data_IF_090335094332
#
_entry.id   IF_090335094332
#
_cell.length_a   1.000
_cell.length_b   1.000
_cell.length_c   1.000
_cell.angle_alpha   90.00
_cell.angle_beta   90.00
_cell.angle_gamma   90.00
#
_symmetry.space_group_name_H-M   'P 1'
#
loop_
_entity.id
_entity.type
_entity.pdbx_description
1 polymer ?
#
# COMPACT_ATOMS: atom_id res chain seq x y z
N UNK A 1 -21.58 24.94 32.12
CA UNK A 1 -21.27 24.11 30.97
C UNK A 1 -21.45 22.65 30.87
N UNK A 2 -21.59 22.38 30.56
CA UNK A 2 -22.63 21.05 30.44
C UNK A 2 -22.28 19.57 30.75
N UNK A 3 -22.22 18.87 31.67
CA UNK A 3 -21.87 17.45 32.07
C UNK A 3 -22.16 16.83 30.84
N UNK A 4 -23.82 16.66 30.27
CA UNK A 4 -24.30 16.22 29.00
C UNK A 4 -22.96 16.53 28.13
N UNK A 5 -22.45 17.67 27.96
CA UNK A 5 -21.32 17.83 26.82
C UNK A 5 -19.89 17.12 27.06
N UNK A 6 -19.89 17.03 28.13
CA UNK A 6 -18.59 16.37 28.69
C UNK A 6 -18.27 14.58 28.46
N UNK A 7 -19.87 13.75 28.76
CA UNK A 7 -20.43 13.00 28.73
C UNK A 7 -20.56 11.94 27.33
N UNK A 8 -21.56 13.33 26.22
CA UNK A 8 -21.16 12.97 24.84
C UNK A 8 -19.82 13.33 24.45
N UNK A 9 -18.89 13.58 24.82
CA UNK A 9 -17.43 14.07 24.02
C UNK A 9 -16.29 12.53 24.62
N UNK A 10 -17.06 12.49 25.63
CA UNK A 10 -16.32 10.91 26.47
C UNK A 10 -16.69 9.37 25.45
N UNK A 11 -18.47 9.38 25.68
CA UNK A 11 -19.10 8.61 24.53
C UNK A 11 -18.53 8.58 23.55
N UNK A 12 -17.91 10.05 22.57
CA UNK A 12 -17.64 9.64 21.43
C UNK A 12 -16.69 9.20 21.15
N UNK A 13 -15.17 9.73 22.10
CA UNK A 13 -13.85 9.63 22.45
C UNK A 13 -13.88 8.04 22.99
N UNK A 14 -14.78 7.39 23.35
CA UNK A 14 -14.68 5.42 23.41
C UNK A 14 -15.71 4.69 22.42
N UNK A 15 -16.74 5.92 21.42
CA UNK A 15 -16.72 4.86 19.89
C UNK A 15 -15.98 5.50 19.31
N UNK A 16 -14.96 4.79 18.83
CA UNK A 16 -14.08 5.16 17.45
C UNK A 16 -14.73 5.22 16.78
N UNK A 17 -14.45 6.17 15.89
CA UNK A 17 -15.29 6.87 14.88
C UNK A 17 -14.93 5.40 13.86
N UNK A 18 -15.98 4.76 13.42
CA UNK A 18 -16.73 3.74 12.84
C UNK A 18 -16.40 4.20 11.30
N UNK A 19 -15.57 3.90 10.27
CA UNK A 19 -15.59 4.14 8.92
C UNK A 19 -16.06 2.33 8.57
N UNK A 20 -16.39 3.07 7.09
CA UNK A 20 -17.05 1.72 6.02
C UNK A 20 -15.61 1.48 5.73
N UNK A 21 -14.67 2.19 5.75
CA UNK A 21 -13.17 2.01 5.07
C UNK A 21 -12.17 1.66 5.80
N UNK A 22 -10.61 0.95 6.01
CA UNK A 22 -10.15 0.75 6.47
C UNK A 22 -8.92 2.27 7.12
N UNK A 23 -9.13 2.97 8.28
CA UNK A 23 -9.26 3.93 8.26
C UNK A 23 -8.78 4.50 9.99
N UNK A 24 -7.96 5.43 10.73
CA UNK A 24 -7.60 5.21 11.29
C UNK A 24 -7.23 7.04 11.50
N UNK A 25 -8.10 7.42 12.28
CA UNK A 25 -7.52 8.78 12.66
C UNK A 25 -6.35 8.84 14.10
N UNK A 26 -5.34 9.87 13.82
CA UNK A 26 -3.83 10.20 14.62
C UNK A 26 -4.04 11.78 14.98
N UNK A 27 -4.18 12.21 16.24
CA UNK A 27 -4.56 13.17 16.49
C UNK A 27 -2.62 13.53 17.00
N UNK A 28 -1.90 14.12 16.86
CA UNK A 28 -0.60 14.50 17.12
C UNK A 28 -0.59 15.99 17.98
N UNK A 29 0.10 16.09 18.67
CA UNK A 29 0.55 17.61 19.95
C UNK A 29 0.54 18.74 18.42
N UNK A 30 0.12 19.93 18.65
CA UNK A 30 0.55 20.80 17.79
C UNK A 30 -0.45 21.21 16.61
N UNK A 31 -2.00 20.51 17.10
CA UNK A 31 -2.84 20.52 15.91
C UNK A 31 -2.98 19.72 15.02
N UNK A 32 -2.15 18.73 14.59
CA UNK A 32 -2.02 18.08 13.75
C UNK A 32 -2.41 16.50 13.87
N UNK A 33 -3.83 16.60 12.61
CA UNK A 33 -5.28 15.78 12.35
C UNK A 33 -4.57 14.85 11.02
N UNK A 34 -4.46 13.54 11.54
CA UNK A 34 -4.01 12.69 10.58
C UNK A 34 -5.61 11.82 10.22
N UNK A 35 -5.70 11.73 8.81
CA UNK A 35 -6.69 10.43 8.67
C UNK A 35 -6.06 9.49 7.41
N UNK A 36 -5.50 7.99 8.30
CA UNK A 36 -4.86 7.69 8.08
C UNK A 36 -5.93 6.61 7.04
N UNK A 37 -5.51 6.08 5.41
CA UNK A 37 -6.12 5.35 4.79
C UNK A 37 -5.73 4.07 4.48
N UNK A 38 -6.02 2.93 4.68
CA UNK A 38 -5.00 1.38 4.15
C UNK A 38 -5.55 1.74 2.44
N UNK A 39 -4.80 1.75 1.93
CA UNK A 39 -5.07 1.98 0.63
C UNK A 39 -4.33 0.28 -0.18
N UNK A 40 -4.95 0.52 -1.59
CA UNK A 40 -4.43 -0.98 -2.56
C UNK A 40 -4.28 -0.40 -3.78
N UNK A 41 -3.34 -0.33 -4.49
CA UNK A 41 -2.71 -0.45 -6.17
C UNK A 41 -3.94 -0.63 -6.93
N UNK A 42 -4.37 -1.57 -6.83
CA UNK A 42 -5.32 -2.06 -7.70
C UNK A 42 -7.20 -2.56 -7.39
N UNK A 43 -7.91 -2.09 -7.88
CA UNK A 43 -9.25 -2.18 -7.28
C UNK A 43 -10.25 -3.01 -8.39
N UNK A 44 -11.15 -3.55 -7.22
CA UNK A 44 -12.29 -3.48 -8.52
C UNK A 44 -13.17 -3.11 -8.56
N UNK A 45 -14.24 -2.94 -9.82
CA UNK A 45 -15.02 -1.74 -10.00
C UNK A 45 -16.10 -1.48 -8.94
N UNK A 46 -16.45 -2.28 -8.31
CA UNK A 46 -17.30 -2.25 -6.80
C UNK A 46 -16.59 -1.49 -5.47
N UNK A 47 -15.46 -1.09 -5.76
CA UNK A 47 -14.50 0.02 -4.83
C UNK A 47 -15.02 1.24 -5.11
N UNK A 48 -15.43 1.81 -6.79
CA UNK A 48 -15.35 2.61 -6.99
C UNK A 48 -17.00 2.95 -7.13
N UNK A 49 -17.68 4.38 -7.08
CA UNK A 49 -16.80 5.50 -6.85
C UNK A 49 -16.15 5.29 -5.32
N UNK A 50 -15.16 6.34 -4.71
CA UNK A 50 -14.74 6.08 -3.29
C UNK A 50 -16.31 6.90 -2.60
N UNK A 51 -16.17 6.32 -1.25
CA UNK A 51 -17.52 6.68 -0.22
C UNK A 51 -17.29 8.25 -0.10
N UNK A 52 -18.94 8.66 -0.35
CA UNK A 52 -18.97 9.82 -0.12
C UNK A 52 -18.20 10.95 0.97
N UNK A 53 -17.95 10.25 2.18
CA UNK A 53 -17.76 10.49 3.35
C UNK A 53 -16.55 11.15 3.36
N UNK A 54 -15.49 10.26 2.80
CA UNK A 54 -14.49 10.17 2.29
C UNK A 54 -13.95 11.13 1.64
N UNK A 55 -14.58 11.69 0.11
CA UNK A 55 -14.37 12.46 -0.27
C UNK A 55 -14.44 14.07 0.79
N UNK A 56 -15.73 13.94 1.38
CA UNK A 56 -15.76 15.07 2.23
C UNK A 56 -14.70 15.87 3.13
N UNK A 57 -14.08 14.44 3.76
CA UNK A 57 -13.25 14.84 4.70
C UNK A 57 -11.63 15.22 3.60
N UNK A 58 -11.76 14.41 2.63
CA UNK A 58 -10.68 14.84 1.01
C UNK A 58 -10.56 16.49 0.86
N UNK A 59 -11.93 16.64 0.92
CA UNK A 59 -12.54 18.82 0.64
C UNK A 59 -12.59 19.07 1.91
N UNK A 60 -12.24 18.36 3.44
CA UNK A 60 -12.08 19.69 4.46
C UNK A 60 -10.28 19.47 5.13
N UNK A 61 -9.76 18.58 4.04
CA UNK A 61 -8.64 18.76 4.61
C UNK A 61 -7.56 19.44 3.89
N UNK A 62 -6.17 20.02 4.15
CA UNK A 62 -5.40 21.17 3.61
C UNK A 62 -4.81 20.38 2.51
N UNK A 63 -4.49 18.75 2.62
CA UNK A 63 -3.84 18.18 1.81
C UNK A 63 -3.98 16.94 1.56
N UNK A 64 -4.01 16.30 0.63
CA UNK A 64 -3.17 14.67 0.12
C UNK A 64 -2.09 14.39 0.47
N UNK A 65 -1.99 13.41 1.48
CA UNK A 65 -0.43 12.85 1.55
C UNK A 65 -0.07 11.41 1.16
N UNK A 66 0.41 11.23 0.35
CA UNK A 66 0.67 9.63 -0.39
C UNK A 66 1.80 9.39 -0.25
N UNK A 67 1.73 8.08 -0.86
CA UNK A 67 3.11 7.36 -0.76
C UNK A 67 4.22 8.15 -1.86
N UNK A 68 3.84 7.92 -2.86
CA UNK A 68 4.35 8.26 -3.99
C UNK A 68 3.01 8.65 -5.32
N UNK A 69 2.84 9.93 -5.97
CA UNK A 69 1.80 10.20 -7.05
C UNK A 69 2.24 9.63 -8.33
N UNK A 70 1.49 8.36 -8.42
CA UNK A 70 1.73 7.84 -9.85
C UNK A 70 1.34 8.28 -11.20
N UNK A 71 0.30 9.30 -10.86
CA UNK A 71 -0.41 9.75 -11.81
C UNK A 71 -0.09 10.88 -12.67
N UNK A 72 1.52 11.24 -12.08
CA UNK A 72 2.50 12.38 -12.56
C UNK A 72 3.46 11.45 -13.44
N UNK A 73 3.69 10.14 -12.94
CA UNK A 73 5.13 9.39 -13.25
C UNK A 73 5.13 8.94 -14.86
N UNK A 74 5.65 9.70 -15.98
CA UNK A 74 6.08 8.52 -16.70
C UNK A 74 7.50 7.54 -15.72
N UNK A 75 7.18 6.96 -15.27
CA UNK A 75 7.92 5.76 -14.66
C UNK A 75 8.24 4.58 -15.66
N UNK A 76 8.82 5.12 -17.01
CA UNK A 76 9.48 4.06 -17.70
C UNK A 76 10.48 3.61 -16.93
N UNK A 77 9.93 2.14 -16.83
CA UNK A 77 11.32 0.94 -16.07
C UNK A 77 11.56 0.54 -17.75
N UNK A 78 11.30 1.00 -18.92
CA UNK A 78 12.01 1.03 -20.10
C UNK A 78 13.65 0.70 -20.62
N UNK A 79 14.53 1.59 -19.28
CA UNK A 79 15.53 1.40 -19.46
C UNK A 79 16.29 0.98 -18.36
N UNK A 80 15.82 -0.15 -17.89
CA UNK A 80 16.07 -1.21 -16.62
C UNK A 80 17.54 -1.56 -17.09
N UNK A 81 18.90 -1.84 -16.33
CA UNK A 81 19.59 -2.48 -17.06
C UNK A 81 19.45 -3.98 -17.28
N UNK A 82 20.02 -5.00 -18.34
CA UNK A 82 19.58 -6.31 -18.65
C UNK A 82 20.66 -7.04 -17.71
N UNK A 83 19.98 -8.06 -17.19
CA UNK A 83 20.56 -8.91 -16.41
C UNK A 83 21.07 -10.02 -16.76
N UNK A 84 22.12 -10.96 -16.19
CA UNK A 84 22.07 -12.32 -16.66
C UNK A 84 21.11 -13.29 -16.85
N UNK A 85 21.15 -14.36 -17.78
CA UNK A 85 20.46 -15.52 -17.70
C UNK A 85 19.53 -15.76 -16.55
N UNK A 86 18.46 -16.08 -16.45
CA UNK A 86 17.41 -16.19 -15.45
C UNK A 86 17.87 -17.30 -14.48
N UNK A 87 18.37 -18.51 -15.47
CA UNK A 87 18.74 -19.83 -14.90
C UNK A 87 20.47 -19.11 -14.10
N UNK A 88 21.33 -18.29 -14.43
CA UNK A 88 22.03 -18.18 -13.21
C UNK A 88 21.97 -17.37 -12.32
N UNK A 89 20.31 -16.87 -11.98
CA UNK A 89 20.07 -16.39 -11.08
C UNK A 89 19.28 -16.88 -9.76
N UNK A 90 18.48 -17.79 -10.10
CA UNK A 90 17.44 -18.40 -9.50
C UNK A 90 18.02 -20.39 -9.49
N UNK A 91 17.62 -20.99 -8.51
CA UNK A 91 17.71 -22.13 -8.41
C UNK A 91 16.73 -22.87 -9.51
N UNK A 92 16.84 -24.45 -9.07
CA UNK A 92 16.00 -25.28 -9.96
C UNK A 92 14.53 -25.07 -9.76
N UNK A 93 14.42 -25.34 -7.95
CA UNK A 93 12.98 -24.97 -7.67
C UNK A 93 12.36 -23.95 -7.93
N UNK A 94 13.03 -22.57 -7.42
CA UNK A 94 12.24 -21.29 -7.99
C UNK A 94 12.17 -20.98 -9.34
N UNK A 95 12.94 -21.68 -10.28
CA UNK A 95 12.86 -22.16 -11.88
C UNK A 95 11.35 -22.71 -12.21
N UNK A 96 11.48 -23.94 -11.86
CA UNK A 96 10.19 -24.71 -11.69
C UNK A 96 9.07 -23.91 -11.52
N UNK A 97 8.85 -23.59 -10.11
CA UNK A 97 7.81 -22.84 -8.99
C UNK A 97 7.07 -21.59 -10.58
N UNK A 98 8.38 -20.90 -10.91
CA UNK A 98 7.90 -19.53 -11.85
C UNK A 98 7.63 -20.15 -12.71
N UNK A 99 7.62 -20.98 -13.43
CA UNK A 99 7.67 -22.16 -14.84
C UNK A 99 5.80 -22.17 -14.70
N UNK A 100 5.59 -23.02 -13.31
CA UNK A 100 4.42 -23.07 -13.11
C UNK A 100 3.29 -21.48 -12.69
N UNK A 101 4.05 -21.12 -12.14
CA UNK A 101 3.14 -20.04 -12.26
C UNK A 101 2.78 -19.24 -13.29
N UNK A 102 3.78 -19.00 -14.12
CA UNK A 102 3.47 -18.48 -15.57
C UNK A 102 2.51 -18.88 -16.60
N UNK A 103 2.95 -20.16 -16.45
CA UNK A 103 1.95 -21.08 -17.02
C UNK A 103 1.02 -20.80 -16.71
N UNK A 104 0.42 -20.86 -15.68
CA UNK A 104 -1.11 -20.92 -14.63
C UNK A 104 -1.65 -19.44 -15.08
N UNK A 105 -0.79 -18.11 -15.05
CA UNK A 105 -0.71 -16.83 -15.49
C UNK A 105 -1.08 -16.86 -17.21
N UNK A 106 -0.88 -17.23 -17.70
CA UNK A 106 -0.56 -17.16 -19.19
C UNK A 106 0.71 -16.23 -19.34
N UNK A 107 1.62 -15.93 -18.76
CA UNK A 107 2.78 -15.07 -19.15
C UNK A 107 3.26 -16.38 -19.48
N UNK A 108 4.51 -15.91 -20.41
CA UNK A 108 5.43 -16.68 -21.55
C UNK A 108 6.94 -16.39 -20.65
N UNK A 109 7.30 -17.68 -20.04
CA UNK A 109 8.50 -17.53 -19.17
C UNK A 109 9.90 -16.53 -19.90
N UNK A 110 9.77 -16.48 -21.28
CA UNK A 110 10.93 -15.94 -22.03
C UNK A 110 11.09 -14.27 -21.77
N UNK A 111 9.80 -13.96 -21.29
CA UNK A 111 9.50 -12.28 -20.72
C UNK A 111 10.63 -12.09 -19.61
N UNK A 112 11.04 -13.02 -19.18
CA UNK A 112 11.74 -12.71 -17.50
C UNK A 112 13.53 -13.13 -17.88
N UNK A 113 13.43 -13.82 -18.70
CA UNK A 113 15.00 -14.25 -19.01
C UNK A 113 16.10 -13.11 -18.67
N UNK A 114 15.98 -11.83 -18.88
CA UNK A 114 17.00 -10.64 -18.73
C UNK A 114 16.62 -9.61 -17.66
N UNK A 115 15.21 -9.67 -16.98
CA UNK A 115 14.55 -9.00 -16.22
C UNK A 115 14.89 -8.92 -14.62
N UNK A 116 15.51 -7.58 -14.15
CA UNK A 116 15.49 -7.81 -12.38
C UNK A 116 14.64 -8.89 -11.31
N UNK A 117 15.10 -9.60 -11.26
CA UNK A 117 14.16 -10.32 -10.07
C UNK A 117 13.19 -9.60 -9.31
N UNK A 118 13.11 -8.64 -8.79
CA UNK A 118 11.67 -7.75 -8.12
C UNK A 118 11.07 -7.20 -9.18
N UNK A 119 11.01 -7.13 -10.47
CA UNK A 119 10.38 -6.98 -11.48
C UNK A 119 9.59 -7.73 -11.75
N UNK A 120 10.12 -8.95 -11.89
CA UNK A 120 9.51 -10.45 -12.19
C UNK A 120 8.22 -10.71 -10.88
N UNK A 121 8.81 -10.33 -9.81
CA UNK A 121 7.97 -10.80 -8.80
C UNK A 121 6.60 -9.60 -9.00
N UNK A 122 6.84 -8.46 -9.37
CA UNK A 122 6.05 -7.57 -9.50
C UNK A 122 4.95 -7.71 -10.73
N UNK A 123 5.50 -8.09 -11.34
CA UNK A 123 4.70 -8.56 -13.12
C UNK A 123 3.86 -9.37 -12.71
N UNK A 124 4.15 -10.29 -12.29
CA UNK A 124 3.53 -11.70 -11.42
C UNK A 124 2.42 -11.33 -10.57
N UNK A 125 2.54 -10.53 -9.57
CA UNK A 125 1.16 -9.97 -8.25
C UNK A 125 0.58 -9.03 -9.23
N UNK A 126 1.32 -8.36 -10.07
CA UNK A 126 -0.07 -7.45 -10.93
C UNK A 126 -0.26 -8.44 -11.46
N UNK A 127 -0.29 -9.62 -12.33
CA UNK A 127 -1.18 -10.26 -13.37
C UNK A 127 -1.92 -11.10 -12.25
N UNK A 128 -1.62 -11.74 -11.38
CA UNK A 128 -2.80 -12.44 -10.40
C UNK A 128 -3.41 -11.50 -9.82
N UNK A 129 -3.34 -9.91 -9.43
CA UNK A 129 -4.23 -8.88 -9.13
C UNK A 129 -5.44 -8.84 -10.10
N UNK A 130 -4.99 -8.86 -11.46
CA UNK A 130 -5.49 -8.51 -13.07
C UNK A 130 -6.35 -9.92 -12.87
N UNK A 131 -6.20 -10.82 -12.67
CA UNK A 131 -6.53 -12.37 -12.67
C UNK A 131 -7.72 -12.58 -11.82
N UNK A 132 -7.41 -11.68 -10.47
CA UNK A 132 -8.57 -11.44 -9.29
C UNK A 132 -9.96 -10.75 -10.02
N UNK A 133 -9.98 -10.01 -11.26
CA UNK A 133 -10.50 -8.70 -11.40
C UNK A 133 -10.48 -7.17 -11.19
N UNK A 134 -9.41 -7.21 -10.75
CA UNK A 134 -8.84 -5.35 -10.28
C UNK A 134 -8.05 -5.11 -11.68
N UNK A 135 -7.86 -3.73 -10.97
CA UNK A 135 -7.47 -2.98 -12.22
C UNK A 135 -6.87 -1.92 -11.50
N UNK A 136 -5.85 -1.00 -12.12
CA UNK A 136 -5.00 0.04 -11.20
C UNK A 136 -6.15 1.54 -11.26
N UNK A 137 -7.04 1.36 -12.28
CA UNK A 137 -8.26 2.62 -11.88
C UNK A 137 -8.83 2.36 -11.26
N UNK A 138 -9.44 1.59 -10.38
CA UNK A 138 -10.27 1.03 -9.58
C UNK A 138 -9.16 1.18 -8.46
N UNK A 139 -8.06 1.16 -8.20
CA UNK A 139 -6.80 1.64 -6.89
C UNK A 139 -7.41 2.71 -6.15
N UNK A 140 -7.01 2.51 -4.61
CA UNK A 140 -8.11 3.54 -4.04
C UNK A 140 -6.86 4.42 -3.79
N UNK A 141 -5.68 4.58 -4.06
CA UNK A 141 -4.50 5.62 -4.33
C UNK A 141 -5.21 6.50 -5.49
N UNK A 142 -5.04 6.01 -6.87
CA UNK A 142 -5.32 6.59 -7.94
C UNK A 142 -7.34 7.21 -7.89
N UNK A 143 -7.69 6.83 -7.18
CA UNK A 143 -9.01 7.39 -6.94
C UNK A 143 -9.24 8.44 -5.79
N UNK A 144 -8.24 8.47 -4.92
CA UNK A 144 -7.90 9.67 -4.37
C UNK A 144 -6.87 10.58 -4.75
N UNK A 145 -5.51 10.27 -5.79
CA UNK A 145 -5.47 11.26 -6.52
C UNK A 145 -6.15 12.24 -7.48
N UNK A 146 -7.08 11.43 -7.92
CA UNK A 146 -8.23 11.94 -9.23
C UNK A 146 -8.93 13.24 -7.97
N UNK A 147 -9.55 12.55 -7.31
CA UNK A 147 -10.48 13.33 -6.68
C UNK A 147 -9.76 14.85 -5.79
N UNK A 148 -8.20 14.27 -5.45
CA UNK A 148 -7.43 15.65 -4.95
C UNK A 148 -7.21 16.25 -6.31
N UNK A 149 -6.90 16.57 -7.05
CA UNK A 149 -6.87 16.97 -8.66
C UNK A 149 -7.83 17.60 -8.85
N UNK A 150 -9.47 16.99 -8.99
CA UNK A 150 -10.99 17.72 -9.18
C UNK A 150 -11.17 18.46 -8.05
N UNK A 151 -10.78 18.48 -6.90
CA UNK A 151 -11.27 19.36 -5.49
C UNK A 151 -10.01 20.29 -5.60
N UNK A 152 -8.83 20.92 -6.18
CA UNK A 152 -7.71 21.51 -6.20
C UNK A 152 -6.90 21.35 -4.88
N UNK A 153 -6.94 20.27 -4.38
CA UNK A 153 -6.24 19.53 -3.03
C UNK A 153 -4.44 19.64 -3.19
N UNK A 154 -3.62 20.26 -2.68
CA UNK A 154 -2.64 19.49 -2.90
C UNK A 154 -1.96 18.52 -2.67
N UNK A 155 -1.09 18.03 -3.20
CA UNK A 155 -0.44 16.29 -2.89
C UNK A 155 0.61 16.56 -2.55
N UNK A 156 0.67 15.94 -1.35
CA UNK A 156 2.12 15.42 -0.31
C UNK A 156 2.72 14.41 -0.84
N UNK A 157 3.86 13.75 -1.47
CA UNK A 157 4.56 12.65 -1.55
C UNK A 157 5.41 12.08 -0.32
N UNK A 158 4.50 10.62 0.60
CA UNK A 158 6.31 10.77 1.35
C UNK A 158 7.04 9.86 1.08
N UNK A 159 7.18 9.40 -0.27
CA UNK A 159 8.89 9.31 -0.62
C UNK A 159 8.92 9.17 -2.27
N UNK A 160 7.98 9.48 -2.79
CA UNK A 160 7.88 9.70 -4.16
C UNK A 160 8.40 8.60 -4.97
N UNK A 161 7.71 8.37 -6.69
CA UNK A 161 8.32 7.50 -7.45
C UNK A 161 9.70 6.86 -7.16
N UNK A 162 10.56 8.09 -7.54
CA UNK A 162 11.71 7.75 -7.81
C UNK A 162 12.52 7.16 -6.71
N UNK A 163 12.23 7.33 -5.42
CA UNK A 163 12.37 6.82 -4.51
C UNK A 163 12.27 5.49 -4.18
N UNK A 164 10.85 4.64 -4.63
CA UNK A 164 10.37 3.87 -4.51
C UNK A 164 11.36 2.55 -5.48
N UNK A 165 11.70 3.23 -6.69
CA UNK A 165 12.36 2.57 -7.60
C UNK A 165 13.74 2.70 -7.41
N UNK A 166 14.07 3.48 -6.63
CA UNK A 166 15.61 2.96 -6.02
C UNK A 166 15.77 2.24 -5.06
N UNK A 167 14.87 2.44 -4.14
CA UNK A 167 14.71 1.04 -3.32
C UNK A 167 14.65 0.09 -3.65
N UNK A 168 13.54 -0.52 -5.21
CA UNK A 168 13.46 -1.79 -5.44
C UNK A 168 15.21 -2.38 -6.10
N UNK A 169 15.59 -1.11 -6.73
CA UNK A 169 16.91 -1.47 -7.50
C UNK A 169 18.32 -1.85 -6.39
N UNK A 170 18.24 -1.39 -5.47
CA UNK A 170 19.16 -1.52 -4.18
C UNK A 170 18.50 -2.84 -3.44
N UNK A 171 17.54 -3.60 -3.77
CA UNK A 171 17.05 -4.84 -3.10
C UNK A 171 18.82 -5.65 -3.80
N UNK A 172 19.15 -6.77 -2.29
CA UNK A 172 20.37 -7.46 -2.01
C UNK A 172 19.62 -8.09 -3.58
N UNK A 173 20.80 -9.06 -4.03
CA UNK A 173 20.73 -9.95 -5.26
C UNK A 173 19.77 -9.63 -6.02
N UNK A 174 19.30 -8.59 -6.22
CA UNK A 174 18.61 -7.85 -7.73
C UNK A 174 17.22 -7.97 -7.08
N UNK A 175 16.49 -8.65 -5.99
CA UNK A 175 15.33 -8.74 -5.50
C UNK A 175 15.35 -10.36 -5.56
N UNK A 176 16.27 -11.20 -5.37
CA UNK A 176 16.03 -12.81 -5.39
C UNK A 176 14.85 -13.03 -3.91
N UNK A 177 15.02 -12.64 -2.77
CA UNK A 177 14.58 -12.57 -1.81
C UNK A 177 12.89 -12.36 -1.88
N UNK A 178 12.11 -11.50 -2.98
CA UNK A 178 11.28 -10.99 -2.94
C UNK A 178 10.57 -11.57 -4.22
N UNK A 179 10.93 -12.34 -5.23
CA UNK A 179 10.57 -13.39 -6.08
C UNK A 179 10.40 -14.49 -5.22
N UNK A 180 11.27 -14.76 -4.38
CA UNK A 180 11.17 -16.43 -3.49
C UNK A 180 9.89 -15.98 -2.58
N UNK A 181 9.65 -15.19 -1.92
CA UNK A 181 8.80 -15.09 -0.74
C UNK A 181 7.20 -14.72 -1.64
N UNK A 182 7.73 -14.12 -3.11
CA UNK A 182 6.19 -13.78 -4.28
C UNK A 182 5.63 -15.46 -4.97
N UNK A 183 7.25 -16.63 -5.28
CA UNK A 183 6.42 -17.68 -5.23
C UNK A 183 6.19 -18.50 -4.33
N UNK A 184 6.88 -18.35 -3.31
CA UNK A 184 6.30 -19.32 -2.28
C UNK A 184 5.19 -18.97 -1.39
N UNK A 185 4.65 -17.83 -1.36
CA UNK A 185 3.27 -17.17 -0.98
C UNK A 185 2.38 -16.91 -1.53
N UNK A 186 2.80 -17.35 -2.88
CA UNK A 186 1.29 -17.64 -4.40
C UNK A 186 -0.18 -16.99 -3.94
N UNK A 187 0.12 -18.38 -3.22
CA UNK A 187 -1.79 -18.73 -2.98
C UNK A 187 -2.42 -17.56 -1.91
N UNK A 188 -1.47 -17.21 -0.91
CA UNK A 188 -1.50 -16.85 0.65
C UNK A 188 -1.73 -15.37 -0.06
N UNK A 189 -0.74 -14.69 -0.63
CA UNK A 189 -0.40 -13.27 -1.00
C UNK A 189 -2.30 -12.99 -1.95
N UNK A 190 -2.97 -14.19 -2.41
CA UNK A 190 -3.60 -13.83 -3.41
C UNK A 190 -4.97 -13.46 -2.27
N UNK A 191 -4.83 -14.39 -0.92
CA UNK A 191 -6.20 -14.42 -0.42
C UNK A 191 -5.71 -13.22 0.69
N UNK A 192 -4.55 -12.77 0.96
CA UNK A 192 -4.48 -11.49 1.43
C UNK A 192 -4.56 -10.50 0.56
N UNK A 193 -4.51 -10.23 -0.63
CA UNK A 193 -5.61 -9.32 -1.63
C UNK A 193 -6.28 -9.23 -1.47
N UNK A 194 -7.49 -10.36 -1.69
CA UNK A 194 -8.80 -10.22 -1.63
C UNK A 194 -9.61 -9.91 0.07
N UNK A 195 -8.62 -10.47 1.25
CA UNK A 195 -8.90 -10.12 2.63
C UNK A 195 -8.97 -8.32 2.16
N UNK A 196 -7.91 -7.73 1.97
CA UNK A 196 -7.94 -5.92 2.18
C UNK A 196 -9.02 -5.55 1.11
N UNK A 197 -9.39 -6.27 -0.43
CA UNK A 197 -10.35 -6.07 -0.43
C UNK A 197 -11.83 -5.83 0.08
N UNK A 198 -12.09 -7.34 0.72
CA UNK A 198 -13.07 -7.11 1.84
C UNK A 198 -13.28 -6.17 2.64
N UNK A 199 -12.04 -5.28 3.34
CA UNK A 199 -12.27 -4.53 3.93
C UNK A 199 -12.31 -3.02 3.53
N UNK A 200 -12.91 -3.18 2.13
CA UNK A 200 -13.41 -2.05 1.36
C UNK A 200 -14.46 -2.14 1.27
N UNK A 201 -14.83 -3.50 0.59
CA UNK A 201 -16.61 -3.65 0.25
C UNK A 201 -17.22 -4.41 1.45
N UNK A 202 -16.89 -4.53 2.23
CA UNK A 202 -17.55 -5.11 3.41
C UNK A 202 -17.69 -4.31 4.57
N UNK A 203 -16.34 -4.90 5.26
CA UNK A 203 -16.08 -4.13 6.87
C UNK A 203 -15.00 -4.24 7.36
N UNK A 204 -14.20 -2.68 7.37
CA UNK A 204 -12.67 -2.86 7.77
C UNK A 204 -12.49 -3.72 9.34
N UNK A 205 -11.07 -3.77 9.37
CA UNK A 205 -10.93 -4.48 10.44
C UNK A 205 -10.89 -3.26 11.91
N UNK A 206 -11.23 -4.38 12.84
CA UNK A 206 -12.16 -3.34 14.30
C UNK A 206 -11.11 -2.86 15.16
N UNK A 207 -9.95 -3.83 14.99
CA UNK A 207 -8.80 -3.67 15.74
C UNK A 207 -7.77 -3.65 14.64
N UNK A 208 -6.41 -2.27 15.15
CA UNK A 208 -5.12 -2.32 14.15
C UNK A 208 -4.39 -3.46 14.34
N UNK A 209 -4.42 -4.14 15.79
CA UNK A 209 -3.60 -5.11 15.83
C UNK A 209 -4.13 -6.52 15.38
N UNK A 210 -4.40 -6.62 14.57
CA UNK A 210 -4.87 -7.77 13.18
C UNK A 210 -3.52 -8.83 12.86
N UNK A 211 -4.08 -10.40 13.14
CA UNK A 211 -2.87 -10.92 13.21
C UNK A 211 -2.67 -11.69 11.46
N UNK A 212 -1.83 -10.65 10.35
CA UNK A 212 -1.69 -10.81 8.54
C UNK A 212 -0.90 -11.97 8.92
N UNK A 213 -1.47 -12.76 7.93
CA UNK A 213 0.04 -13.49 7.15
C UNK A 213 1.23 -13.13 7.55
N UNK A 214 2.28 -13.93 7.96
CA UNK A 214 3.56 -13.20 7.36
C UNK A 214 3.67 -13.49 5.84
N UNK A 215 4.37 -13.23 4.83
CA UNK A 215 4.48 -13.25 3.34
C UNK A 215 6.20 -12.72 3.05
N UNK A 216 6.67 -11.85 4.13
CA UNK A 216 7.62 -11.19 3.74
C UNK A 216 8.97 -11.85 4.23
N UNK A 217 10.02 -12.13 3.95
CA UNK A 217 11.21 -12.74 4.82
C UNK A 217 11.19 -11.31 5.99
N UNK A 218 12.12 -11.41 6.39
CA UNK A 218 12.21 -10.67 7.61
C UNK A 218 13.23 -9.04 6.91
N UNK A 219 14.08 -9.27 6.42
CA UNK A 219 15.20 -8.67 5.23
C UNK A 219 14.06 -7.71 4.53
N UNK A 220 13.07 -8.29 3.70
CA UNK A 220 11.99 -7.71 3.66
C UNK A 220 11.45 -6.75 3.86
N UNK A 221 10.82 -7.50 5.36
CA UNK A 221 10.11 -6.80 5.60
C UNK A 221 10.69 -5.52 6.45
N UNK A 222 11.74 -5.87 6.94
CA UNK A 222 12.31 -4.10 6.56
C UNK A 222 12.55 -3.24 6.22
N UNK A 223 12.88 -3.61 4.99
CA UNK A 223 13.15 -2.96 3.91
C UNK A 223 11.70 -2.05 3.32
N UNK A 224 10.84 -3.29 2.81
CA UNK A 224 9.34 -2.41 2.41
C UNK A 224 8.52 -2.47 3.58
N UNK A 225 8.50 -2.54 4.32
CA UNK A 225 7.99 -2.05 5.79
C UNK A 225 8.48 -0.98 6.63
N UNK A 226 9.63 -1.83 7.72
CA UNK A 226 9.68 -1.21 8.93
C UNK A 226 10.08 0.33 8.62
N UNK A 227 11.64 0.12 7.71
CA UNK A 227 12.38 1.68 7.79
C UNK A 227 11.45 2.54 6.77
N UNK A 228 10.30 2.26 6.08
CA UNK A 228 9.67 3.28 5.08
C UNK A 228 8.59 3.73 6.46
N UNK A 229 7.79 2.69 7.32
CA UNK A 229 7.04 3.49 8.44
C UNK A 229 7.77 4.43 9.49
N UNK A 230 8.75 4.86 9.47
CA UNK A 230 9.71 5.05 10.55
C UNK A 230 10.18 6.27 9.54
N UNK A 231 10.56 6.24 8.66
CA UNK A 231 10.67 7.58 7.73
C UNK A 231 9.41 8.12 8.03
N UNK A 232 8.43 7.42 7.12
CA UNK A 232 6.97 8.37 7.08
C UNK A 232 6.35 8.57 8.61
N UNK A 233 7.07 8.10 9.36
CA UNK A 233 6.69 8.60 10.98
C UNK A 233 7.20 10.02 11.27
N UNK A 234 8.55 10.05 10.44
CA UNK A 234 9.18 11.15 11.04
C UNK A 234 8.91 12.34 10.16
N UNK A 235 8.62 12.10 8.97
CA UNK A 235 7.80 12.67 8.01
C UNK A 235 6.57 13.94 8.44
N UNK A 236 5.50 12.49 8.88
CA UNK A 236 4.49 13.47 9.27
C UNK A 236 4.16 14.39 10.61
N UNK A 237 5.37 13.53 11.46
CA UNK A 237 5.92 14.20 13.08
C UNK A 237 6.07 15.51 12.27
N UNK A 238 6.86 16.14 11.44
CA UNK A 238 7.22 17.20 10.84
C UNK A 238 6.24 18.31 9.91
N UNK A 239 5.22 17.62 9.50
CA UNK A 239 4.16 18.58 9.34
C UNK A 239 3.82 19.79 10.46
N UNK A 240 3.02 20.40 9.10
CA UNK A 240 2.55 21.89 10.14
C UNK A 240 1.42 21.21 10.49
N UNK A 241 1.02 22.42 11.36
CA UNK A 241 -0.28 22.28 11.79
C UNK A 241 -1.40 22.05 11.01
N UNK A 242 -2.44 21.25 11.23
CA UNK A 242 -3.67 21.39 9.68
C UNK A 242 -4.23 19.62 10.11
N UNK A 243 -5.16 19.86 8.81
CA UNK A 243 -5.68 18.54 8.55
C UNK A 243 -5.39 17.56 7.09
N UNK A 244 -5.00 16.38 7.60
CA UNK A 244 -4.65 15.67 6.30
C UNK A 244 -4.88 13.98 6.35
N UNK A 245 -5.57 13.81 4.79
CA UNK A 245 -5.67 12.45 4.75
C UNK A 245 -4.72 12.08 3.84
N UNK A 246 -3.97 10.95 4.87
CA UNK A 246 -2.89 10.25 4.40
C UNK A 246 -3.64 8.93 3.89
N UNK A 247 -2.84 8.67 2.57
CA UNK A 247 -3.22 7.10 1.73
C UNK A 247 -1.99 6.53 1.81
N UNK A 248 -1.30 5.27 2.51
CA UNK A 248 -0.33 4.21 2.33
C UNK A 248 -0.96 3.12 2.17
N UNK A 249 -0.33 1.90 2.05
CA UNK A 249 -0.87 0.34 1.06
C UNK A 249 -1.30 -0.17 2.45
N UNK A 250 -2.59 -0.67 2.36
CA UNK A 250 -3.05 -0.82 3.61
C UNK A 250 -2.17 -2.15 4.90
N UNK A 251 -1.44 -2.67 4.16
CA UNK A 251 -0.54 -3.20 5.10
C UNK A 251 0.15 -2.61 6.40
N UNK A 252 0.95 -1.56 5.88
CA UNK A 252 1.57 -0.41 6.76
C UNK A 252 0.42 0.13 7.70
N UNK A 253 -0.86 0.14 8.14
CA UNK A 253 -1.82 0.51 8.85
C UNK A 253 -2.26 -0.36 10.11
N UNK A 254 -1.89 -1.62 9.80
CA UNK A 254 -2.36 -2.91 10.60
C UNK A 254 -1.53 -3.94 10.57
N UNK A 255 -1.40 -4.85 12.12
CA UNK A 255 -0.27 -5.92 12.28
C UNK A 255 0.50 -5.12 13.17
N UNK A 256 1.95 -5.53 13.47
CA UNK A 256 2.52 -5.40 14.44
C UNK A 256 3.93 -4.34 13.93
N UNK A 257 3.74 -3.92 14.63
CA UNK A 257 4.99 -2.30 13.81
C UNK A 257 4.61 -1.52 12.91
N UNK A 258 3.18 -1.78 12.60
CA UNK A 258 2.01 -0.65 11.43
C UNK A 258 2.32 0.83 12.08
N UNK A 259 2.26 1.60 11.41
CA UNK A 259 2.64 2.99 10.90
C UNK A 259 1.89 3.83 12.28
N UNK A 260 0.30 3.54 12.51
CA UNK A 260 -0.21 3.87 13.60
C UNK A 260 0.50 3.97 15.02
N UNK A 261 0.82 3.38 15.38
CA UNK A 261 1.18 2.45 16.31
C UNK A 261 3.00 3.35 16.64
N UNK A 262 3.49 3.30 15.89
CA UNK A 262 4.52 4.19 15.67
C UNK A 262 4.62 5.83 15.86
N UNK A 263 2.94 6.21 15.71
CA UNK A 263 2.92 7.97 15.57
C UNK A 263 2.44 8.13 17.30
N UNK A 264 1.96 7.32 17.63
CA UNK A 264 1.18 7.68 18.82
C UNK A 264 2.32 7.46 19.94
#
# INVERSE_FOLDING_TARGET
MDLLYRVKTLWAALRGNHYTWPAIDITLPGNRHFHLIGSIHMGSHDMAPLPTRLLKKLKNADALIVEADVSTSDTSFANLPTCEALEERINEEQLQNLQHISQEMGISPSLFSTQPLWQIAMVLQATQAQKLGLRAEYGIDYQLLQAAKQQHKPVIELEGAENQITMLLQLPDKGLALLDDTLTHWHTNARLLQQMMSWWLNAPPQNNDITLPNTFSQSLYDVLMHQRNLAWRDKLRAMPPGRYVVAVGALHLYGEGNLPQMLR
#
